data_IF_781925509532
#
_entry.id   IF_781925509532
#
_cell.length_a   1.000
_cell.length_b   1.000
_cell.length_c   1.000
_cell.angle_alpha   90.00
_cell.angle_beta   90.00
_cell.angle_gamma   90.00
#
_symmetry.space_group_name_H-M   'P 1'
#
loop_
_entity.id
_entity.type
_entity.pdbx_description
1 polymer ?
#
# COMPACT_ATOMS: atom_id res chain seq x y z
N UNK A 1 -2.02 -17.44 -15.40
CA UNK A 1 -1.96 -15.73 -15.39
C UNK A 1 -1.20 -14.89 -16.19
N UNK A 2 -1.55 -13.99 -17.06
CA UNK A 2 -0.89 -13.56 -17.96
C UNK A 2 -0.25 -12.47 -16.98
N UNK A 3 1.46 -12.37 -16.91
CA UNK A 3 2.17 -11.38 -16.41
C UNK A 3 1.29 -9.80 -16.36
N UNK A 4 1.75 -8.71 -15.53
CA UNK A 4 1.29 -7.24 -15.50
C UNK A 4 2.71 -6.50 -15.69
N UNK A 5 2.67 -5.90 -17.31
CA UNK A 5 3.85 -4.82 -17.41
C UNK A 5 3.13 -3.44 -17.03
N UNK A 6 3.80 -2.64 -16.61
CA UNK A 6 3.89 -1.30 -16.34
C UNK A 6 4.81 -0.34 -17.11
N UNK A 7 4.51 0.07 -18.29
CA UNK A 7 5.25 0.50 -19.20
C UNK A 7 4.95 2.01 -19.15
N UNK A 8 6.33 2.76 -20.17
CA UNK A 8 6.50 4.33 -20.09
C UNK A 8 6.01 4.79 -18.66
N UNK A 9 7.01 4.14 -17.63
CA UNK A 9 7.16 4.69 -16.29
C UNK A 9 8.43 5.86 -16.03
N UNK A 10 8.02 6.67 -15.61
CA UNK A 10 9.48 6.64 -14.49
C UNK A 10 9.55 6.02 -13.64
N UNK A 11 10.61 4.91 -13.37
CA UNK A 11 10.01 3.91 -11.72
C UNK A 11 11.41 4.71 -11.05
N UNK A 12 11.38 4.87 -9.93
CA UNK A 12 11.92 5.47 -8.68
C UNK A 12 12.16 4.59 -8.30
N UNK A 13 13.89 4.71 -8.08
CA UNK A 13 15.20 4.09 -7.63
C UNK A 13 15.59 4.63 -6.19
N UNK A 14 16.12 3.62 -5.72
CA UNK A 14 17.24 3.95 -4.48
C UNK A 14 18.24 5.45 -4.86
N UNK A 15 18.80 5.79 -5.77
CA UNK A 15 19.66 6.56 -6.35
C UNK A 15 19.24 7.31 -7.33
N UNK A 16 18.14 6.83 -8.50
CA UNK A 16 18.17 7.33 -9.95
C UNK A 16 16.65 7.25 -9.97
N UNK A 17 16.16 7.92 -10.95
CA UNK A 17 15.17 8.13 -11.60
C UNK A 17 15.32 7.17 -13.05
N UNK A 18 14.46 5.78 -13.17
CA UNK A 18 15.18 4.88 -14.37
C UNK A 18 13.47 5.55 -15.25
N UNK A 19 14.01 6.50 -16.62
CA UNK A 19 12.93 6.68 -17.93
C UNK A 19 12.63 5.89 -18.29
N UNK A 20 11.67 5.99 -19.16
CA UNK A 20 11.45 5.48 -20.20
C UNK A 20 11.17 3.60 -19.62
N UNK A 21 10.88 3.24 -17.97
CA UNK A 21 10.83 2.04 -17.44
C UNK A 21 9.81 1.50 -17.82
N UNK A 22 9.89 0.06 -17.91
CA UNK A 22 9.42 -1.59 -17.94
C UNK A 22 9.00 -1.97 -16.58
N UNK A 23 8.02 -2.23 -15.75
CA UNK A 23 7.96 -2.88 -14.81
C UNK A 23 7.13 -4.09 -14.85
N UNK A 24 8.09 -5.61 -14.68
CA UNK A 24 6.92 -7.35 -15.20
C UNK A 24 6.66 -7.14 -13.11
N UNK A 25 5.36 -7.46 -13.56
CA UNK A 25 4.66 -8.24 -12.42
C UNK A 25 4.06 -9.65 -12.62
N UNK A 26 4.39 -10.28 -11.14
CA UNK A 26 3.59 -11.51 -11.52
C UNK A 26 2.72 -12.48 -9.66
N UNK A 27 1.69 -12.21 -9.92
CA UNK A 27 1.20 -12.97 -8.89
C UNK A 27 1.69 -11.35 -7.53
N UNK A 28 1.35 -10.36 -7.84
CA UNK A 28 1.87 -9.38 -6.41
C UNK A 28 3.03 -9.31 -6.23
N UNK A 29 3.87 -9.82 -7.01
CA UNK A 29 5.84 -9.74 -6.95
C UNK A 29 6.30 -8.98 -8.18
N UNK A 30 6.71 -8.39 -7.54
CA UNK A 30 7.97 -7.57 -8.93
C UNK A 30 9.00 -8.85 -9.37
N UNK A 31 8.88 -9.03 -10.78
CA UNK A 31 9.97 -9.99 -11.18
C UNK A 31 10.88 -8.96 -11.21
N UNK A 32 10.44 -8.39 -12.19
CA UNK A 32 11.74 -7.58 -13.35
C UNK A 32 11.51 -5.90 -13.39
N UNK A 33 12.68 -5.18 -13.73
CA UNK A 33 12.33 -3.93 -13.99
C UNK A 33 13.86 -3.53 -14.66
N UNK A 34 13.44 -2.72 -16.00
CA UNK A 34 14.42 -2.30 -16.77
C UNK A 34 13.83 -1.24 -17.72
N UNK A 35 14.45 -0.69 -18.80
CA UNK A 35 14.38 0.07 -19.94
C UNK A 35 13.48 -0.39 -20.67
N UNK A 36 12.29 0.18 -21.75
CA UNK A 36 11.69 -0.37 -22.26
C UNK A 36 12.31 -1.34 -23.76
N UNK A 37 13.37 -0.66 -23.89
CA UNK A 37 14.46 -1.46 -25.00
C UNK A 37 15.31 -2.84 -24.25
N UNK A 38 15.24 -3.01 -23.42
CA UNK A 38 15.96 -4.26 -22.70
C UNK A 38 14.75 -5.15 -22.16
N UNK A 39 13.37 -4.79 -21.44
CA UNK A 39 12.08 -5.55 -21.46
C UNK A 39 11.03 -5.77 -22.86
N UNK A 40 11.37 -6.68 -23.24
CA UNK A 40 10.24 -6.75 -24.42
C UNK A 40 8.53 -7.16 -23.85
N UNK A 41 7.93 -6.03 -24.38
CA UNK A 41 6.51 -6.23 -24.08
C UNK A 41 5.56 -7.36 -24.57
N UNK A 42 5.38 -9.12 -24.23
CA UNK A 42 4.73 -10.44 -24.79
C UNK A 42 3.65 -9.14 -25.18
N UNK A 43 2.70 -9.85 -26.57
CA UNK A 43 1.27 -9.32 -26.99
C UNK A 43 0.01 -9.76 -26.41
N UNK A 44 0.07 -11.30 -25.52
CA UNK A 44 -0.89 -11.51 -24.71
C UNK A 44 -0.64 -11.06 -22.94
N UNK A 45 0.02 -10.29 -22.67
CA UNK A 45 0.21 -9.52 -21.40
C UNK A 45 -0.48 -8.35 -21.35
N UNK A 46 -0.84 -8.40 -19.74
CA UNK A 46 -1.91 -7.37 -19.20
C UNK A 46 -0.73 -5.66 -19.06
N UNK A 47 -1.56 -4.85 -19.70
CA UNK A 47 -0.27 -4.02 -19.99
C UNK A 47 -1.27 -2.17 -19.21
N UNK A 48 -0.56 -1.91 -18.60
CA UNK A 48 -0.41 -0.92 -17.65
C UNK A 48 0.17 0.18 -18.60
N UNK A 49 0.13 1.40 -18.87
CA UNK A 49 0.55 2.29 -19.52
C UNK A 49 0.73 3.37 -18.19
N UNK A 50 1.88 3.85 -18.05
CA UNK A 50 2.13 4.79 -16.91
C UNK A 50 2.38 6.54 -17.52
N UNK A 51 1.83 6.49 -18.91
CA UNK A 51 2.22 8.06 -19.68
C UNK A 51 3.29 8.44 -19.26
N UNK A 52 4.17 8.23 -18.60
CA UNK A 52 5.47 8.95 -18.11
C UNK A 52 5.09 9.29 -16.86
N UNK A 53 4.23 8.85 -15.88
CA UNK A 53 3.85 8.85 -14.53
C UNK A 53 5.20 8.29 -13.70
N UNK A 54 5.27 8.84 -12.44
CA UNK A 54 6.23 8.29 -11.83
C UNK A 54 5.76 6.77 -11.43
N UNK A 55 6.95 5.92 -11.04
CA UNK A 55 5.81 4.47 -10.47
C UNK A 55 7.18 4.39 -9.45
N UNK A 56 6.62 3.91 -7.99
CA UNK A 56 7.49 2.97 -7.07
C UNK A 56 7.09 2.82 -5.64
N UNK A 57 7.69 2.08 -5.04
CA UNK A 57 7.58 1.61 -4.14
C UNK A 57 6.15 2.18 -3.06
N UNK A 58 5.03 2.11 -2.37
CA UNK A 58 4.04 2.74 -1.98
C UNK A 58 4.68 3.16 -0.43
N UNK A 59 4.40 4.28 0.19
CA UNK A 59 4.27 4.64 1.20
C UNK A 59 4.19 3.97 2.44
N UNK A 60 5.32 4.12 3.59
CA UNK A 60 5.04 3.03 4.63
C UNK A 60 4.74 4.34 5.67
N UNK A 61 4.08 3.85 6.18
CA UNK A 61 3.67 4.88 7.57
C UNK A 61 3.33 4.21 8.80
N UNK A 62 4.16 4.17 9.71
CA UNK A 62 4.52 3.64 11.04
C UNK A 62 3.78 4.46 12.07
N UNK A 63 3.13 5.67 11.99
CA UNK A 63 2.70 6.12 12.83
C UNK A 63 1.61 6.78 12.51
N UNK A 64 0.11 6.60 12.20
CA UNK A 64 -0.71 7.44 12.27
C UNK A 64 -2.37 7.03 12.66
N UNK A 65 -3.00 7.93 13.55
CA UNK A 65 -4.27 7.46 13.71
C UNK A 65 -5.50 7.16 13.51
N UNK A 66 -5.54 7.89 11.92
CA UNK A 66 -6.60 7.91 11.03
C UNK A 66 -6.54 8.99 10.58
N UNK A 67 -7.89 9.10 9.11
CA UNK A 67 -7.19 9.84 7.69
C UNK A 67 -8.92 10.59 7.65
N UNK A 68 -9.23 11.25 6.95
CA UNK A 68 -10.78 11.85 6.62
C UNK A 68 -11.98 12.06 7.06
N UNK A 69 -11.42 12.06 8.60
CA UNK A 69 -12.83 11.66 9.38
C UNK A 69 -12.78 10.62 10.31
N UNK A 70 -11.89 9.07 9.49
CA UNK A 70 -12.57 8.54 10.70
C UNK A 70 -10.71 7.64 10.92
N UNK A 71 -10.81 7.31 12.38
CA UNK A 71 -9.49 6.92 12.96
C UNK A 71 -9.76 5.36 12.89
N UNK A 72 -8.90 5.06 13.40
CA UNK A 72 -8.47 3.27 12.87
C UNK A 72 -8.99 2.18 14.00
N UNK A 73 -9.09 2.67 15.13
CA UNK A 73 -10.39 2.11 16.26
C UNK A 73 -11.86 2.44 16.18
N UNK A 74 -12.28 3.43 15.01
CA UNK A 74 -13.46 3.77 14.70
C UNK A 74 -14.24 2.84 13.26
N UNK A 75 -13.16 3.17 12.69
CA UNK A 75 -13.65 2.42 10.88
C UNK A 75 -12.09 2.05 10.39
N UNK A 76 -11.70 1.06 10.63
CA UNK A 76 -9.91 0.47 10.08
C UNK A 76 -9.73 0.43 8.49
N UNK A 77 -11.45 0.22 8.01
CA UNK A 77 -11.14 0.18 6.40
C UNK A 77 -11.60 1.61 5.97
N UNK A 78 -12.26 2.14 6.66
CA UNK A 78 -12.39 3.69 6.41
C UNK A 78 -11.24 4.66 6.06
N UNK A 79 -10.26 4.49 7.40
CA UNK A 79 -9.32 5.32 7.67
C UNK A 79 -8.50 4.68 6.66
N UNK A 80 -7.75 3.15 6.11
CA UNK A 80 -7.01 2.75 5.38
C UNK A 80 -7.63 3.12 4.23
N UNK A 81 -8.59 3.16 3.68
CA UNK A 81 -8.86 3.65 2.61
C UNK A 81 -8.47 4.93 1.85
N UNK A 82 -8.48 5.54 3.01
CA UNK A 82 -8.20 7.02 2.40
C UNK A 82 -6.41 7.24 2.46
N UNK A 83 -5.67 6.78 3.18
CA UNK A 83 -4.11 6.22 3.14
C UNK A 83 -3.91 5.74 1.70
N UNK A 84 -4.36 4.79 1.65
CA UNK A 84 -4.19 4.18 0.63
C UNK A 84 -3.92 4.16 -1.12
N UNK A 85 -5.57 5.17 -1.23
CA UNK A 85 -5.95 6.94 -2.10
C UNK A 85 -4.58 7.40 -2.61
N UNK A 86 -3.90 7.64 -1.65
CA UNK A 86 -2.60 8.65 -1.38
C UNK A 86 -1.12 7.81 -1.48
N UNK A 87 -1.38 6.60 -2.07
CA UNK A 87 -0.14 5.89 -2.14
C UNK A 87 0.31 4.92 -0.73
N UNK A 88 0.01 5.41 0.19
CA UNK A 88 0.25 4.43 1.96
C UNK A 88 -0.52 2.99 0.93
N UNK A 89 0.89 2.57 1.29
CA UNK A 89 0.10 0.63 0.92
C UNK A 89 0.58 -0.05 2.18
N UNK A 90 1.24 0.38 3.36
CA UNK A 90 1.84 0.12 4.32
C UNK A 90 1.59 0.76 5.65
N UNK A 91 0.42 0.32 6.76
CA UNK A 91 0.15 1.82 7.49
C UNK A 91 0.48 1.07 9.05
N UNK A 92 1.16 0.94 9.93
CA UNK A 92 1.02 0.79 11.56
C UNK A 92 -0.21 1.77 11.79
N UNK A 93 -1.09 1.28 12.55
CA UNK A 93 -2.29 1.89 12.40
C UNK A 93 -2.22 2.31 14.40
N UNK A 94 -1.93 3.52 14.45
CA UNK A 94 -1.45 3.73 16.28
C UNK A 94 -3.34 4.53 16.51
N UNK A 95 -2.61 3.77 18.23
CA UNK A 95 -3.72 3.79 19.02
C UNK A 95 -3.41 4.96 19.85
N UNK A 96 -4.46 5.98 20.77
CA UNK A 96 -4.07 7.03 21.70
C UNK A 96 -3.78 6.00 22.90
N UNK A 97 -2.70 6.77 23.59
CA UNK A 97 -2.14 6.60 25.05
C UNK A 97 -3.45 7.00 25.55
N UNK A 98 -4.30 7.29 25.79
CA UNK A 98 -5.67 7.68 26.72
C UNK A 98 -6.80 6.81 26.70
N UNK A 99 -6.89 6.39 25.69
CA UNK A 99 -7.79 5.01 25.66
C UNK A 99 -7.73 4.01 26.85
N UNK A 100 -9.17 3.76 27.35
CA UNK A 100 -9.04 3.08 28.87
C UNK A 100 -9.21 1.83 28.03
N UNK A 101 -8.31 0.49 29.23
CA UNK A 101 -8.53 -0.82 28.86
C UNK A 101 -9.10 -1.50 28.27
N UNK A 102 -10.33 -1.41 28.49
CA UNK A 102 -11.52 -1.72 27.56
C UNK A 102 -11.77 -1.68 26.06
N UNK A 103 -11.93 0.29 25.62
CA UNK A 103 -11.92 0.23 24.32
C UNK A 103 -10.36 0.13 23.99
N UNK A 104 -9.34 0.10 24.60
CA UNK A 104 -8.19 -0.32 24.05
C UNK A 104 -8.13 -1.81 23.76
N UNK A 105 -8.78 -2.88 24.42
CA UNK A 105 -9.17 -4.00 23.82
C UNK A 105 -9.82 -4.24 22.46
N UNK A 106 -10.87 -3.08 22.89
CA UNK A 106 -12.20 -3.84 21.43
C UNK A 106 -11.76 -3.17 19.97
N UNK A 107 -10.79 -1.90 20.24
CA UNK A 107 -9.52 -1.33 19.31
C UNK A 107 -9.05 -2.43 18.33
N UNK A 108 -8.46 -3.11 19.24
CA UNK A 108 -7.02 -3.74 18.74
C UNK A 108 -8.12 -5.09 17.78
N UNK A 109 -9.27 -5.76 18.86
CA UNK A 109 -9.92 -6.90 18.03
C UNK A 109 -10.52 -6.10 16.88
N UNK A 110 -11.12 -5.13 16.85
CA UNK A 110 -12.01 -4.53 15.45
C UNK A 110 -10.68 -4.23 13.94
N UNK A 111 -9.55 -3.89 14.75
CA UNK A 111 -8.78 -3.98 13.58
C UNK A 111 -8.16 -5.25 13.00
N UNK A 112 -7.91 -5.88 13.89
CA UNK A 112 -7.81 -7.50 13.95
C UNK A 112 -8.90 -8.42 12.58
N UNK A 113 -10.16 -8.03 12.75
CA UNK A 113 -11.12 -8.13 12.62
C UNK A 113 -10.85 -7.76 10.52
N UNK A 114 -10.79 -6.54 10.81
CA UNK A 114 -10.47 -5.68 9.49
C UNK A 114 -9.48 -6.36 8.88
N UNK A 115 -8.54 -6.69 9.51
CA UNK A 115 -6.83 -6.91 8.84
C UNK A 115 -7.49 -8.40 8.34
N UNK A 116 -8.16 -9.33 9.32
CA UNK A 116 -8.41 -10.91 8.94
C UNK A 116 -9.18 -11.31 8.12
N UNK A 117 -10.04 -10.24 7.76
CA UNK A 117 -11.25 -10.36 6.54
C UNK A 117 -10.77 -10.26 4.94
N UNK A 118 -9.40 -9.62 5.07
CA UNK A 118 -7.92 -9.98 4.15
C UNK A 118 -9.05 -9.42 2.70
N UNK A 119 -9.57 -8.23 2.79
CA UNK A 119 -10.55 -7.90 1.67
C UNK A 119 -10.46 -6.03 1.78
N UNK A 120 -10.30 -5.43 0.63
CA UNK A 120 -10.24 -4.21 0.92
C UNK A 120 -9.37 -3.29 1.26
N UNK A 121 -9.14 -2.09 2.00
CA UNK A 121 -8.10 -0.73 2.01
C UNK A 121 -7.31 -1.55 3.49
N UNK A 122 -8.26 -2.00 4.70
CA UNK A 122 -8.01 -2.50 5.41
C UNK A 122 -6.68 -3.83 5.11
N UNK A 123 -5.78 -4.23 4.23
CA UNK A 123 -4.90 -4.99 3.64
C UNK A 123 -3.61 -4.12 3.82
N UNK A 124 -3.95 -2.62 3.88
CA UNK A 124 -2.43 -1.94 4.14
C UNK A 124 -2.07 -1.66 5.70
N UNK A 125 -3.26 -1.95 6.50
CA UNK A 125 -2.79 -2.53 7.77
C UNK A 125 -1.85 -3.50 8.31
N UNK A 126 -0.62 -3.15 8.33
CA UNK A 126 0.19 -4.13 8.53
C UNK A 126 0.41 -4.65 10.15
N UNK A 127 0.07 -3.59 11.07
CA UNK A 127 0.03 -3.56 12.45
C UNK A 127 -0.57 -2.55 13.11
N UNK A 128 -0.63 -2.78 14.75
CA UNK A 128 -0.60 -1.42 15.40
C UNK A 128 0.07 -1.09 16.03
N UNK A 129 0.49 0.25 16.09
CA UNK A 129 1.34 0.80 16.96
C UNK A 129 0.90 1.48 18.35
N UNK A 130 1.08 0.81 19.67
CA UNK A 130 0.97 1.47 21.02
C UNK A 130 1.70 2.68 20.85
N UNK A 131 1.12 3.65 21.50
CA UNK A 131 1.59 4.71 21.87
C UNK A 131 2.29 4.71 23.68
N UNK A 132 2.16 3.54 23.76
CA UNK A 132 2.46 3.26 25.34
C UNK A 132 1.71 3.41 26.68
N UNK A 133 1.38 2.85 27.80
CA UNK A 133 0.72 3.26 28.37
C UNK A 133 1.49 4.56 29.06
#
# INVERSE_FOLDING_TARGET
MAMTYIINARIVLETEILRDGVLVMDQGRILEFGRAFEIPVPEDAVVIDAQDHFVGPGFVDIHVHGGNGYFFYQDPEKAAGHFLAHGETTILAALYYDLCKADLCASIERIKTAVSGAQGASRAIAGIYMEGP
#
